data_IF_088701898034
#
_entry.id   IF_088701898034
#
_cell.length_a   1.000
_cell.length_b   1.000
_cell.length_c   1.000
_cell.angle_alpha   90.00
_cell.angle_beta   90.00
_cell.angle_gamma   90.00
#
_symmetry.space_group_name_H-M   'P 1'
#
loop_
_entity.id
_entity.type
_entity.pdbx_description
1 polymer ?
#
# COMPACT_ATOMS: atom_id res chain seq x y z
N UNK A 1 14.44 -0.86 19.23
CA UNK A 1 13.00 -0.92 18.84
C UNK A 1 12.71 -2.64 20.18
N UNK A 2 12.86 -3.17 18.82
CA UNK A 2 12.77 -4.44 19.39
C UNK A 2 13.03 -4.74 21.06
N UNK A 3 14.39 -4.51 20.99
CA UNK A 3 15.16 -4.92 22.83
C UNK A 3 13.76 -3.84 23.37
N UNK A 4 13.44 -2.86 23.14
CA UNK A 4 11.85 -2.50 24.39
C UNK A 4 10.59 -3.39 24.16
N UNK A 5 10.33 -3.43 23.60
CA UNK A 5 9.42 -4.82 22.98
C UNK A 5 9.23 -5.58 24.02
N UNK A 6 11.03 -6.21 23.94
CA UNK A 6 10.91 -7.25 24.39
C UNK A 6 11.36 -7.22 25.93
N UNK A 7 11.65 -6.45 26.47
CA UNK A 7 11.67 -5.38 28.25
C UNK A 7 10.03 -5.18 28.29
N UNK A 8 9.50 -4.89 27.79
CA UNK A 8 7.97 -4.30 28.05
C UNK A 8 7.08 -5.66 28.44
N UNK A 9 7.37 -6.82 27.41
CA UNK A 9 6.61 -7.41 27.83
C UNK A 9 7.38 -8.86 28.40
N UNK A 10 8.74 -8.59 28.68
CA UNK A 10 9.15 -9.46 30.00
C UNK A 10 8.73 -9.11 31.42
N UNK A 11 8.52 -8.00 31.55
CA UNK A 11 7.99 -7.07 32.26
C UNK A 11 6.50 -6.58 33.07
N UNK A 12 5.51 -7.73 31.36
CA UNK A 12 4.27 -7.50 31.46
C UNK A 12 3.20 -7.33 32.83
N UNK A 13 3.64 -8.36 33.77
CA UNK A 13 2.85 -8.39 34.83
C UNK A 13 3.31 -6.78 36.28
N UNK A 14 4.84 -6.44 35.85
CA UNK A 14 4.70 -5.42 36.59
C UNK A 14 4.35 -3.96 36.19
N UNK A 15 4.25 -4.06 34.62
CA UNK A 15 4.31 -2.79 34.11
C UNK A 15 2.49 -2.33 33.44
N UNK A 16 2.04 -3.93 33.26
CA UNK A 16 0.85 -3.08 32.95
C UNK A 16 -0.20 -2.49 33.79
N UNK A 17 -1.04 -1.53 33.31
CA UNK A 17 -1.58 -0.75 34.04
C UNK A 17 -1.09 0.63 34.64
N UNK A 18 0.12 0.43 34.83
CA UNK A 18 1.24 1.10 35.43
C UNK A 18 2.13 2.42 34.79
N UNK A 19 2.28 3.45 34.55
CA UNK A 19 2.86 4.56 34.31
C UNK A 19 4.01 4.15 34.47
N UNK A 20 5.21 4.28 33.23
CA UNK A 20 6.68 4.04 33.42
C UNK A 20 7.28 4.42 32.89
N UNK A 21 8.41 4.57 32.86
CA UNK A 21 9.75 5.59 31.50
C UNK A 21 10.32 4.12 31.50
N UNK A 22 10.61 4.33 29.94
CA UNK A 22 11.52 3.37 29.20
C UNK A 22 13.16 4.48 28.45
N UNK A 23 13.78 4.16 28.93
CA UNK A 23 15.06 4.36 28.49
C UNK A 23 15.78 4.17 27.01
N UNK A 24 16.35 4.40 26.68
CA UNK A 24 17.46 3.93 25.51
C UNK A 24 17.84 4.85 25.23
N UNK A 25 19.43 4.07 24.27
CA UNK A 25 20.40 4.68 23.60
C UNK A 25 19.84 5.06 21.92
N UNK A 26 19.06 4.94 21.33
CA UNK A 26 18.63 4.97 20.24
C UNK A 26 17.68 6.30 19.80
N UNK A 27 18.91 7.19 19.84
CA UNK A 27 17.92 8.81 19.65
C UNK A 27 16.90 8.77 18.24
N UNK A 28 17.23 8.32 17.36
CA UNK A 28 15.92 8.53 16.15
C UNK A 28 14.68 7.93 16.73
N UNK A 29 14.69 7.07 17.31
CA UNK A 29 13.13 5.78 18.17
C UNK A 29 12.43 6.89 18.80
N UNK A 30 12.70 7.87 19.78
CA UNK A 30 12.22 9.27 19.87
C UNK A 30 11.15 9.86 18.84
N UNK A 31 11.74 10.14 17.59
CA UNK A 31 11.33 11.18 16.80
C UNK A 31 10.37 10.15 16.50
N UNK A 32 10.16 8.42 16.28
CA UNK A 32 9.34 7.73 15.20
C UNK A 32 8.09 7.44 16.00
N UNK A 33 8.87 7.15 17.27
CA UNK A 33 7.45 6.43 18.46
C UNK A 33 6.48 7.80 18.71
N UNK A 34 6.77 9.07 18.92
CA UNK A 34 6.43 10.03 18.85
C UNK A 34 5.63 11.09 17.55
N UNK A 35 6.01 9.97 16.77
CA UNK A 35 5.54 10.27 15.01
C UNK A 35 4.06 9.83 14.81
N UNK A 36 3.27 10.22 14.03
CA UNK A 36 1.50 10.10 13.84
C UNK A 36 2.53 9.61 12.17
N UNK A 37 3.14 9.69 11.62
CA UNK A 37 3.44 9.30 10.46
C UNK A 37 3.97 7.71 10.09
N UNK A 38 3.51 7.48 8.91
CA UNK A 38 3.71 6.11 8.39
C UNK A 38 5.28 5.24 8.82
N UNK A 39 5.13 4.38 8.89
CA UNK A 39 6.49 3.81 9.15
C UNK A 39 6.60 2.21 8.72
N UNK A 40 7.55 1.80 8.54
CA UNK A 40 8.04 0.07 7.80
C UNK A 40 7.17 -0.76 8.92
N UNK A 41 6.72 -1.70 8.12
CA UNK A 41 5.98 -3.15 8.47
C UNK A 41 6.53 -3.33 10.19
N UNK A 42 7.44 -3.35 10.48
CA UNK A 42 8.18 -4.06 11.35
C UNK A 42 7.87 -3.47 12.86
N UNK A 43 7.91 -2.05 12.34
CA UNK A 43 7.76 -0.91 13.31
C UNK A 43 6.80 -0.77 14.00
N UNK A 44 5.34 -0.70 13.01
CA UNK A 44 4.23 -0.31 13.32
C UNK A 44 3.83 -1.44 14.17
N UNK A 45 4.10 -2.96 13.69
CA UNK A 45 3.78 -4.11 14.71
C UNK A 45 4.04 -3.79 16.01
N UNK A 46 5.33 -3.52 16.50
CA UNK A 46 6.42 -2.93 17.41
C UNK A 46 5.60 -1.96 18.20
N UNK A 47 5.03 -0.84 17.39
CA UNK A 47 4.16 -0.38 18.12
C UNK A 47 2.73 -0.63 18.82
N UNK A 48 2.16 -1.44 18.03
CA UNK A 48 0.83 -2.37 18.45
C UNK A 48 1.13 -3.02 19.58
N UNK A 49 1.82 -3.83 19.54
CA UNK A 49 2.32 -4.62 20.67
C UNK A 49 2.64 -3.70 21.79
N UNK A 50 2.73 -2.78 21.87
CA UNK A 50 3.50 -1.51 23.06
C UNK A 50 2.29 -0.91 23.30
N UNK A 51 1.25 -0.76 22.23
CA UNK A 51 -0.18 0.10 23.05
C UNK A 51 -1.02 -0.23 24.06
N UNK A 52 -0.61 -1.01 24.34
CA UNK A 52 -1.45 -1.58 25.59
C UNK A 52 -0.56 -1.07 27.11
N UNK A 53 0.75 -0.38 26.69
CA UNK A 53 1.26 0.26 28.14
C UNK A 53 1.21 1.62 28.04
N UNK A 54 1.57 2.46 29.33
CA UNK A 54 1.34 3.85 29.07
C UNK A 54 3.02 3.66 29.27
N UNK A 55 3.50 4.69 28.50
CA UNK A 55 4.82 4.58 28.73
C UNK A 55 5.29 6.20 28.56
N UNK A 56 6.43 6.56 28.80
CA UNK A 56 7.72 7.64 28.02
C UNK A 56 8.62 7.14 28.03
N UNK A 57 9.20 7.71 26.39
CA UNK A 57 10.28 7.00 26.11
C UNK A 57 11.55 8.17 26.41
N UNK A 58 12.83 8.04 26.77
CA UNK A 58 13.78 8.95 27.07
C UNK A 58 14.78 8.39 26.64
N UNK A 59 15.77 9.15 26.08
CA UNK A 59 17.33 9.10 25.13
C UNK A 59 18.07 9.35 26.53
N UNK A 60 18.98 8.44 26.48
CA UNK A 60 19.94 8.34 27.48
C UNK A 60 21.32 8.41 26.52
N UNK A 61 22.56 9.30 26.71
CA UNK A 61 23.87 8.89 25.61
C UNK A 61 24.30 7.37 26.24
N UNK A 62 24.88 6.80 25.42
CA UNK A 62 26.01 5.43 26.22
C UNK A 62 27.15 5.82 26.69
N UNK A 63 27.60 6.91 26.96
CA UNK A 63 28.73 7.44 27.71
C UNK A 63 28.93 7.90 28.92
N UNK A 64 27.70 7.59 29.30
CA UNK A 64 27.28 7.83 30.59
C UNK A 64 27.56 6.73 31.40
N UNK A 65 28.34 6.53 32.39
CA UNK A 65 28.75 5.21 33.41
C UNK A 65 27.33 4.98 33.79
N UNK A 66 25.92 5.37 33.78
CA UNK A 66 24.69 5.42 33.98
C UNK A 66 24.17 4.15 33.60
N UNK A 67 24.31 4.03 32.73
CA UNK A 67 23.71 2.80 31.49
C UNK A 67 24.12 1.78 32.32
N UNK A 68 22.60 1.16 32.61
CA UNK A 68 22.81 -0.52 33.18
C UNK A 68 22.66 -1.50 32.10
N UNK A 69 22.08 -1.20 31.12
CA UNK A 69 21.23 -1.87 30.19
C UNK A 69 23.13 -2.12 29.10
N UNK A 70 23.93 -1.13 29.04
CA UNK A 70 25.22 -1.68 28.40
C UNK A 70 26.01 -2.83 28.25
N UNK A 71 26.40 -3.04 29.94
CA UNK A 71 26.99 -4.25 30.18
C UNK A 71 25.96 -5.74 29.78
N UNK A 72 24.95 -5.60 29.78
CA UNK A 72 24.21 -7.04 29.69
C UNK A 72 23.87 -7.19 28.53
N UNK A 73 23.63 -5.98 27.54
CA UNK A 73 23.55 -6.05 26.08
C UNK A 73 25.02 -6.55 25.18
N UNK A 74 25.85 -6.13 25.82
CA UNK A 74 27.42 -6.30 25.42
C UNK A 74 28.03 -7.93 26.01
N UNK A 75 27.31 -8.41 26.91
CA UNK A 75 27.47 -10.07 27.33
C UNK A 75 26.13 -10.69 27.10
N UNK A 76 26.07 -11.26 25.98
CA UNK A 76 24.71 -12.49 25.65
C UNK A 76 25.41 -13.56 26.10
N UNK A 77 24.04 -14.47 26.53
CA UNK A 77 24.49 -15.51 27.40
C UNK A 77 24.28 -16.42 26.20
N UNK A 78 24.84 -17.67 25.76
CA UNK A 78 24.83 -18.59 24.85
C UNK A 78 23.82 -19.16 24.54
N UNK A 79 22.34 -18.99 24.90
CA UNK A 79 20.81 -19.13 24.64
C UNK A 79 20.94 -18.52 23.69
N UNK A 80 20.24 -19.09 22.15
CA UNK A 80 19.56 -18.64 21.42
C UNK A 80 18.07 -18.65 21.47
N UNK A 81 17.74 -17.68 21.85
CA UNK A 81 16.38 -17.36 21.78
C UNK A 81 16.02 -16.21 20.33
N UNK A 82 15.72 -17.07 19.65
CA UNK A 82 14.79 -16.29 18.19
C UNK A 82 13.55 -16.42 18.78
N UNK A 83 13.34 -15.27 19.02
CA UNK A 83 11.89 -14.46 18.76
C UNK A 83 11.75 -14.00 17.43
N UNK A 84 11.16 -15.06 16.76
CA UNK A 84 11.06 -14.70 15.20
C UNK A 84 9.60 -14.38 15.10
N UNK A 85 8.92 -14.08 16.11
CA UNK A 85 7.67 -13.50 15.67
C UNK A 85 7.57 -12.77 15.07
N UNK A 86 8.38 -11.26 15.01
CA UNK A 86 9.09 -10.50 13.94
C UNK A 86 8.41 -10.63 12.18
N UNK A 87 9.21 -11.55 12.15
CA UNK A 87 9.80 -12.35 10.55
C UNK A 87 8.53 -12.69 10.69
N UNK A 88 7.85 -13.35 11.49
CA UNK A 88 6.77 -13.83 11.18
C UNK A 88 5.31 -13.56 10.30
N UNK A 89 5.36 -11.68 11.13
CA UNK A 89 4.75 -10.94 10.58
C UNK A 89 4.40 -10.53 9.02
N UNK A 90 5.85 -10.29 8.78
CA UNK A 90 6.40 -9.63 8.04
C UNK A 90 6.00 -10.50 6.66
N UNK A 91 6.39 -11.96 6.62
CA UNK A 91 6.12 -13.09 6.25
C UNK A 91 4.49 -13.66 5.85
N UNK A 92 3.85 -13.05 7.05
CA UNK A 92 2.62 -12.91 7.08
C UNK A 92 1.80 -12.18 6.00
N UNK A 93 2.30 -10.79 5.92
CA UNK A 93 1.98 -9.27 5.44
C UNK A 93 2.30 -9.88 3.69
N UNK A 94 3.70 -10.19 3.38
CA UNK A 94 4.18 -10.55 2.18
C UNK A 94 3.25 -11.77 1.65
N UNK A 95 2.59 -12.50 2.27
CA UNK A 95 1.64 -13.66 1.41
C UNK A 95 0.45 -13.09 1.55
N UNK A 96 0.02 -12.13 2.36
CA UNK A 96 -1.33 -11.91 2.48
C UNK A 96 -1.69 -10.75 1.14
N UNK A 97 -0.75 -9.98 0.99
CA UNK A 97 -0.48 -8.71 -0.18
C UNK A 97 -0.09 -9.84 -0.97
N UNK A 98 0.03 -11.08 -1.67
CA UNK A 98 -0.10 -11.32 -2.83
C UNK A 98 -1.16 -11.59 -3.67
N UNK A 99 -1.52 -10.88 -4.61
CA UNK A 99 -3.09 -11.07 -4.98
C UNK A 99 -3.19 -12.83 -5.04
N UNK A 100 -4.21 -13.46 -5.25
CA UNK A 100 -4.91 -14.90 -5.21
C UNK A 100 -4.22 -15.75 -6.53
N UNK A 101 -3.99 -14.94 -7.56
CA UNK A 101 -3.63 -15.57 -8.80
C UNK A 101 -2.03 -15.10 -9.07
N UNK A 102 -1.44 -14.91 -8.68
CA UNK A 102 0.05 -14.52 -8.12
C UNK A 102 0.85 -15.48 -6.83
N UNK A 103 1.79 -16.19 -7.09
CA UNK A 103 2.61 -16.79 -6.21
C UNK A 103 4.03 -15.69 -5.44
N UNK A 104 3.97 -16.03 -4.53
CA UNK A 104 5.64 -14.93 -4.25
C UNK A 104 6.49 -15.23 -4.22
N UNK A 105 6.78 -16.76 -5.23
CA UNK A 105 8.09 -16.95 -5.47
C UNK A 105 8.04 -16.65 -7.07
N UNK A 106 6.86 -16.20 -7.67
CA UNK A 106 7.22 -15.48 -8.91
C UNK A 106 7.65 -14.44 -8.81
N UNK A 107 6.73 -13.45 -7.75
CA UNK A 107 7.29 -12.13 -7.68
C UNK A 107 8.66 -12.15 -7.46
N UNK A 108 9.12 -12.65 -6.30
CA UNK A 108 10.93 -12.84 -5.85
C UNK A 108 11.51 -12.72 -7.11
N UNK A 109 11.30 -13.73 -8.05
CA UNK A 109 11.93 -14.38 -9.53
C UNK A 109 11.73 -12.47 -10.03
N UNK A 110 10.89 -12.33 -10.01
CA UNK A 110 10.35 -10.88 -10.71
C UNK A 110 11.54 -9.74 -10.63
N UNK A 111 11.41 -9.65 -9.00
CA UNK A 111 12.27 -8.52 -8.00
C UNK A 111 13.53 -8.93 -8.53
N UNK A 112 14.23 -10.08 -8.29
CA UNK A 112 15.84 -10.57 -8.64
C UNK A 112 16.14 -9.87 -10.24
N UNK A 113 15.19 -9.86 -11.09
CA UNK A 113 15.33 -9.67 -12.56
C UNK A 113 15.37 -8.04 -12.71
N UNK A 114 14.56 -7.25 -11.62
CA UNK A 114 14.07 -5.57 -11.76
C UNK A 114 15.14 -4.91 -11.83
N UNK A 115 16.31 -4.32 -12.27
CA UNK A 115 17.49 -3.52 -12.16
C UNK A 115 16.96 -2.50 -10.84
N UNK A 116 15.54 -1.96 -11.02
CA UNK A 116 15.32 -0.76 -10.08
C UNK A 116 15.45 -1.56 -8.96
N UNK A 117 14.45 -2.10 -8.35
CA UNK A 117 14.12 -3.08 -7.46
C UNK A 117 15.42 -3.58 -6.88
N UNK A 118 16.03 -3.68 -7.34
CA UNK A 118 17.87 -4.67 -6.86
C UNK A 118 18.52 -3.17 -5.79
N UNK A 119 18.56 -2.09 -6.90
CA UNK A 119 19.06 -1.05 -6.16
C UNK A 119 18.47 -0.45 -5.00
N UNK A 120 16.51 -0.44 -5.55
CA UNK A 120 15.91 0.23 -3.77
C UNK A 120 16.10 -0.66 -2.66
N UNK A 121 16.48 -2.08 -2.77
CA UNK A 121 16.94 -2.76 -1.71
C UNK A 121 18.63 -2.93 -1.08
N UNK A 122 19.18 -2.24 -2.11
CA UNK A 122 21.03 -2.09 -1.72
C UNK A 122 20.76 -0.61 -0.98
N UNK A 123 19.64 0.34 -1.46
CA UNK A 123 19.53 1.55 -1.15
C UNK A 123 19.03 1.17 0.29
N UNK A 124 18.29 0.26 0.93
CA UNK A 124 17.38 0.47 1.85
C UNK A 124 18.67 0.05 3.11
N UNK A 125 19.60 -1.04 2.60
CA UNK A 125 20.72 -1.65 3.76
C UNK A 125 21.98 -0.89 3.86
N UNK A 126 22.01 0.07 2.64
CA UNK A 126 23.01 0.75 2.83
C UNK A 126 22.88 2.01 3.43
N UNK A 127 21.66 2.84 3.39
CA UNK A 127 21.48 4.40 3.25
C UNK A 127 21.64 4.99 2.56
N UNK A 128 21.95 4.73 1.43
CA UNK A 128 22.69 5.83 0.31
C UNK A 128 21.35 5.78 -0.98
N UNK A 129 20.89 6.70 -1.03
CA UNK A 129 19.38 7.11 -1.92
C UNK A 129 20.05 8.15 -2.86
N UNK A 130 21.41 8.50 -3.43
CA UNK A 130 21.85 9.54 -4.24
C UNK A 130 21.58 9.28 -5.46
N UNK A 131 20.99 8.06 -6.16
CA UNK A 131 20.47 8.02 -7.83
C UNK A 131 19.28 8.36 -7.99
N UNK A 132 19.33 8.83 -9.17
CA UNK A 132 18.34 9.70 -10.27
C UNK A 132 16.85 8.62 -10.14
N UNK A 133 17.30 7.41 -10.60
CA UNK A 133 16.16 6.15 -10.85
C UNK A 133 15.67 5.83 -9.20
N UNK A 134 15.97 6.37 -8.23
CA UNK A 134 15.36 6.36 -6.82
C UNK A 134 14.60 6.76 -6.50
N UNK A 135 14.69 8.32 -7.19
CA UNK A 135 14.00 10.09 -6.50
C UNK A 135 12.32 9.49 -6.36
N UNK A 136 11.63 8.43 -7.24
CA UNK A 136 10.39 8.01 -6.40
C UNK A 136 10.22 7.05 -5.45
N UNK A 137 11.50 6.33 -4.96
CA UNK A 137 11.39 5.51 -4.01
C UNK A 137 11.82 6.51 -2.10
N UNK A 138 12.81 7.49 -3.04
CA UNK A 138 13.25 8.25 -1.84
C UNK A 138 12.71 9.71 -1.06
N UNK A 139 11.23 9.50 -1.26
CA UNK A 139 10.45 10.41 -0.50
C UNK A 139 9.60 9.58 0.26
N UNK A 140 9.43 8.07 0.21
CA UNK A 140 8.53 6.81 0.68
C UNK A 140 9.79 6.09 1.16
N UNK A 141 10.77 6.06 1.60
CA UNK A 141 12.16 5.57 1.93
C UNK A 141 12.04 4.76 3.45
N UNK A 142 11.54 5.34 4.50
CA UNK A 142 11.02 5.44 6.02
C UNK A 142 9.89 4.31 6.37
N UNK A 143 9.09 4.33 4.64
CA UNK A 143 7.87 3.49 4.83
C UNK A 143 8.47 1.78 3.74
N UNK A 144 9.37 1.99 3.14
CA UNK A 144 9.78 0.44 2.70
C UNK A 144 10.82 -0.26 3.77
N UNK A 145 10.15 -1.61 3.21
CA UNK A 145 10.87 -2.60 3.82
C UNK A 145 11.42 -3.92 3.02
N UNK A 146 12.51 -4.63 3.18
CA UNK A 146 12.89 -5.50 2.61
C UNK A 146 12.90 -6.62 3.37
N UNK A 147 11.87 -8.06 3.01
CA UNK A 147 12.11 -9.00 3.66
C UNK A 147 11.81 -10.19 2.56
N UNK A 148 12.77 -10.95 2.73
CA UNK A 148 12.73 -12.92 1.76
C UNK A 148 13.16 -12.01 0.17
N UNK A 149 13.74 -11.41 0.08
CA UNK A 149 13.99 -10.74 -1.53
C UNK A 149 13.28 -10.23 -1.89
N UNK A 150 12.06 -9.28 -1.18
CA UNK A 150 10.92 -8.69 -2.28
C UNK A 150 10.95 -7.55 -1.03
N UNK A 151 10.53 -6.43 -2.00
CA UNK A 151 10.02 -5.21 -1.43
C UNK A 151 9.13 -4.68 -0.86
N UNK A 152 8.40 -4.39 0.40
CA UNK A 152 7.59 -3.89 0.56
C UNK A 152 7.34 -2.24 1.62
N UNK A 153 6.54 -1.58 0.97
CA UNK A 153 5.51 -0.74 1.26
C UNK A 153 4.29 -0.93 2.60
N UNK A 154 5.09 -0.01 3.98
CA UNK A 154 4.00 -0.27 4.80
C UNK A 154 3.51 -1.95 4.80
N UNK A 155 2.03 -2.10 4.68
CA UNK A 155 1.56 -3.50 4.20
C UNK A 155 1.07 -3.70 2.87
N UNK A 156 1.72 -3.07 1.79
CA UNK A 156 1.67 -3.40 0.11
C UNK A 156 2.95 -3.78 -0.23
N UNK A 157 2.87 -4.93 -0.99
CA UNK A 157 3.29 -5.15 -2.15
C UNK A 157 4.25 -4.57 -3.15
N UNK A 158 5.49 -4.25 -3.01
CA UNK A 158 6.08 -3.68 -4.51
C UNK A 158 6.27 -4.32 -5.56
N UNK A 159 5.85 -4.14 -6.63
CA UNK A 159 5.56 -5.02 -8.06
C UNK A 159 6.45 -4.47 -8.99
N UNK A 160 7.47 -5.52 -9.07
CA UNK A 160 8.14 -5.20 -10.37
C UNK A 160 7.38 -4.90 -11.73
N UNK A 161 8.38 -4.44 -12.83
CA UNK A 161 7.83 -3.66 -13.49
C UNK A 161 7.03 -4.75 -14.95
N UNK A 162 8.25 -5.77 -14.79
CA UNK A 162 7.83 -6.58 -15.71
C UNK A 162 5.75 -7.33 -15.37
N UNK A 163 5.37 -7.31 -13.74
CA UNK A 163 3.99 -7.79 -13.19
C UNK A 163 3.04 -6.94 -13.44
N UNK A 164 3.29 -5.58 -13.45
CA UNK A 164 2.83 -4.37 -13.55
C UNK A 164 1.36 -4.66 -14.50
N UNK A 165 0.88 -5.19 -15.52
CA UNK A 165 -0.14 -5.50 -16.36
C UNK A 165 -0.45 -6.81 -16.00
N UNK A 166 0.02 -7.69 -15.40
CA UNK A 166 -0.35 -8.71 -14.61
C UNK A 166 -1.93 -8.79 -14.02
N UNK A 167 -1.01 -7.85 -12.93
CA UNK A 167 -1.50 -7.54 -11.64
C UNK A 167 -2.82 -6.16 -11.86
N UNK A 168 -2.73 -5.53 -12.94
CA UNK A 168 -4.01 -4.90 -12.80
C UNK A 168 -4.84 -5.45 -14.08
N UNK A 169 -4.86 -6.41 -14.48
CA UNK A 169 -5.84 -7.34 -15.28
C UNK A 169 -6.38 -7.79 -14.35
N UNK A 170 -5.55 -8.62 -13.64
CA UNK A 170 -6.89 -9.17 -12.26
C UNK A 170 -7.23 -8.62 -11.36
N UNK A 171 -6.75 -7.56 -11.09
CA UNK A 171 -7.71 -6.30 -10.65
C UNK A 171 -9.05 -5.81 -11.22
N UNK A 172 -8.95 -6.15 -12.59
CA UNK A 172 -10.09 -5.60 -13.22
C UNK A 172 -10.78 -6.65 -13.95
N UNK A 173 -10.70 -8.18 -13.78
CA UNK A 173 -11.46 -9.01 -14.51
C UNK A 173 -12.74 -9.38 -14.06
N UNK A 174 -13.04 -8.29 -13.50
CA UNK A 174 -14.85 -8.54 -13.09
C UNK A 174 -15.39 -7.34 -13.70
N UNK A 175 -14.55 -6.26 -14.25
CA UNK A 175 -14.94 -5.09 -15.27
C UNK A 175 -15.34 -4.02 -14.13
N UNK A 176 -15.00 -3.56 -13.07
CA UNK A 176 -15.76 -3.04 -11.94
C UNK A 176 -15.61 -1.52 -11.93
N UNK A 177 -15.31 -0.83 -13.47
CA UNK A 177 -14.96 0.10 -13.69
C UNK A 177 -13.70 0.98 -12.91
N UNK A 178 -13.29 2.04 -12.94
CA UNK A 178 -11.92 2.72 -12.90
C UNK A 178 -11.81 2.95 -11.73
N UNK A 179 -12.61 3.35 -10.81
CA UNK A 179 -12.94 3.99 -9.57
C UNK A 179 -12.84 2.73 -8.92
N UNK A 180 -13.22 2.12 -8.71
CA UNK A 180 -13.26 0.42 -8.00
C UNK A 180 -11.82 0.08 -7.96
N UNK A 181 -11.26 -0.30 -9.15
CA UNK A 181 -10.22 -1.06 -9.43
C UNK A 181 -9.15 0.12 -8.73
N UNK A 182 -9.20 1.26 -9.10
CA UNK A 182 -8.00 2.53 -8.32
C UNK A 182 -8.00 1.75 -6.89
N UNK A 183 -9.20 1.79 -6.16
CA UNK A 183 -9.33 1.66 -4.72
C UNK A 183 -8.60 -0.17 -3.94
N UNK A 184 -8.69 -1.43 -5.10
CA UNK A 184 -8.43 -2.64 -4.81
C UNK A 184 -7.22 -2.32 -4.99
N UNK A 185 -6.52 -2.16 -6.01
CA UNK A 185 -5.36 -2.46 -6.22
C UNK A 185 -3.92 -1.46 -5.06
N UNK A 186 -4.33 -0.28 -4.66
CA UNK A 186 -3.74 -0.36 -3.56
C UNK A 186 -3.96 -0.46 -2.25
N UNK A 187 -4.87 -1.38 -1.85
CA UNK A 187 -5.04 -1.99 -0.57
C UNK A 187 -3.83 -3.36 -0.46
N UNK A 188 -3.51 -3.76 -1.69
CA UNK A 188 -2.78 -5.00 -1.40
C UNK A 188 -1.11 -4.64 -2.61
N UNK A 189 -1.24 -4.32 -3.28
CA UNK A 189 0.44 -3.33 -3.96
C UNK A 189 0.57 -2.08 -4.42
N UNK A 190 1.58 -1.99 -4.46
CA UNK A 190 1.70 -0.94 -4.78
C UNK A 190 3.44 -0.51 -6.26
N UNK A 191 3.36 0.48 -6.62
CA UNK A 191 4.02 0.87 -7.90
C UNK A 191 4.05 2.10 -7.89
N UNK A 192 5.29 2.81 -8.00
CA UNK A 192 5.59 4.24 -8.86
C UNK A 192 4.38 4.48 -10.29
N UNK A 193 2.89 5.73 -9.97
CA UNK A 193 2.53 5.87 -11.68
C UNK A 193 1.30 4.87 -11.44
N UNK A 194 1.22 3.78 -10.55
CA UNK A 194 0.14 2.58 -10.49
C UNK A 194 -1.12 3.67 -11.34
N UNK A 195 -1.65 4.80 -10.58
CA UNK A 195 -3.03 5.07 -11.28
C UNK A 195 -2.95 5.45 -12.79
N UNK A 196 -2.19 6.15 -13.23
CA UNK A 196 -1.61 6.49 -14.93
C UNK A 196 -1.80 4.89 -15.19
N UNK A 197 -1.38 3.81 -14.76
CA UNK A 197 -1.08 2.43 -15.54
C UNK A 197 -2.50 1.71 -15.61
N UNK A 198 -3.02 1.93 -14.56
CA UNK A 198 -4.63 1.34 -14.61
C UNK A 198 -5.79 2.27 -15.26
N UNK A 199 -5.35 3.93 -15.47
CA UNK A 199 -6.00 4.20 -16.49
C UNK A 199 -6.29 4.02 -17.93
N UNK A 200 -4.61 3.91 -18.48
CA UNK A 200 -4.49 3.56 -19.74
C UNK A 200 -4.67 2.15 -19.91
N UNK A 201 -4.47 0.82 -19.09
CA UNK A 201 -5.20 -0.17 -18.97
C UNK A 201 -6.68 -0.01 -19.31
N UNK A 202 -7.53 0.43 -18.53
CA UNK A 202 -9.11 0.66 -18.30
C UNK A 202 -9.94 1.14 -19.98
N UNK A 203 -8.58 2.19 -20.22
CA UNK A 203 -9.26 2.97 -21.75
C UNK A 203 -9.18 1.79 -22.56
N UNK A 204 -7.88 1.11 -22.62
CA UNK A 204 -8.13 -0.04 -23.78
C UNK A 204 -9.06 -1.50 -23.46
N UNK A 205 -9.96 -1.30 -22.57
CA UNK A 205 -10.70 -2.52 -22.34
C UNK A 205 -11.84 -2.72 -23.05
N UNK A 206 -12.02 -3.39 -24.15
CA UNK A 206 -13.54 -3.07 -24.95
C UNK A 206 -14.52 -3.71 -24.41
N UNK A 207 -14.93 -4.56 -23.23
CA UNK A 207 -15.93 -4.28 -22.53
C UNK A 207 -16.18 -3.36 -21.88
N UNK A 208 -15.43 -2.82 -21.12
CA UNK A 208 -15.49 -1.52 -20.93
C UNK A 208 -16.05 -0.38 -20.98
N UNK A 209 -15.68 -0.36 -22.55
CA UNK A 209 -15.85 1.27 -22.95
C UNK A 209 -17.21 0.46 -23.53
N UNK A 210 -17.73 -0.98 -24.51
CA UNK A 210 -18.99 -1.17 -24.93
C UNK A 210 -20.18 -0.99 -23.66
N UNK A 211 -19.82 -1.35 -21.97
CA UNK A 211 -20.57 -0.75 -21.69
C UNK A 211 -20.84 0.71 -20.70
N UNK A 212 -19.70 1.90 -21.34
CA UNK A 212 -19.97 3.25 -20.97
C UNK A 212 -20.65 3.39 -21.84
N UNK A 213 -22.42 3.85 -21.53
CA UNK A 213 -23.06 4.67 -22.51
C UNK A 213 -22.37 5.92 -22.76
N UNK A 214 -21.86 6.60 -23.29
CA UNK A 214 -20.98 7.64 -23.37
C UNK A 214 -22.47 8.70 -23.15
N UNK A 215 -22.06 9.87 -21.95
CA UNK A 215 -22.80 10.96 -22.19
C UNK A 215 -21.93 11.57 -23.19
N UNK A 216 -22.88 11.02 -24.20
CA UNK A 216 -23.45 12.16 -25.34
C UNK A 216 -23.67 13.45 -24.82
N UNK A 217 -23.01 14.66 -24.78
CA UNK A 217 -23.31 15.68 -24.92
C UNK A 217 -24.86 15.72 -25.82
N UNK A 218 -25.87 15.05 -25.73
CA UNK A 218 -26.77 15.86 -26.55
C UNK A 218 -27.15 16.89 -26.67
N UNK A 219 -26.72 17.35 -28.51
CA UNK A 219 -26.69 18.71 -28.74
C UNK A 219 -28.53 19.08 -28.17
N UNK A 220 -28.51 20.48 -28.14
CA UNK A 220 -29.20 21.39 -27.94
C UNK A 220 -30.84 21.04 -28.53
N UNK A 221 -31.62 20.66 -28.47
CA UNK A 221 -33.07 20.50 -29.05
C UNK A 221 -33.02 22.30 -29.78
N UNK A 222 -33.02 21.88 -31.47
CA UNK A 222 -32.48 22.87 -31.96
C UNK A 222 -34.76 23.16 -32.01
N UNK A 223 -35.43 24.30 -32.01
CA UNK A 223 -36.63 24.26 -32.37
C UNK A 223 -36.78 24.09 -34.48
N UNK A 224 -37.87 23.98 -34.82
CA UNK A 224 -37.96 24.38 -35.94
C UNK A 224 -38.42 25.28 -36.36
N UNK A 225 -38.44 26.18 -37.01
CA UNK A 225 -39.41 27.73 -37.03
C UNK A 225 -40.67 27.12 -37.42
N UNK A 226 -41.72 27.85 -36.82
CA UNK A 226 -43.26 27.46 -36.72
C UNK A 226 -43.45 28.21 -38.54
N UNK A 227 -44.45 27.34 -38.76
CA UNK A 227 -44.99 27.63 -40.46
C UNK A 227 -45.61 28.84 -40.46
N UNK A 228 -45.58 29.89 -41.27
CA UNK A 228 -46.02 30.57 -41.80
C UNK A 228 -47.43 31.34 -42.12
N UNK A 229 -47.97 29.44 -42.58
CA UNK A 229 -49.51 29.51 -43.37
C UNK A 229 -49.93 27.92 -43.07
N UNK A 230 -50.99 27.75 -43.38
CA UNK A 230 -51.88 26.76 -42.61
C UNK A 230 -51.74 25.67 -43.85
N UNK A 231 -50.97 24.76 -43.53
CA UNK A 231 -50.82 23.48 -44.71
C UNK A 231 -49.10 23.78 -45.73
N UNK A 232 -48.39 24.28 -45.00
CA UNK A 232 -47.18 24.55 -45.30
C UNK A 232 -45.73 22.95 -44.96
N UNK A 233 -46.43 22.91 -43.48
CA UNK A 233 -45.69 21.09 -43.31
C UNK A 233 -46.61 20.72 -42.48
N UNK A 234 -46.74 19.31 -42.90
CA UNK A 234 -47.49 18.24 -42.29
C UNK A 234 -46.86 17.13 -41.72
N UNK A 235 -46.45 16.78 -40.80
CA UNK A 235 -45.38 15.77 -39.72
C UNK A 235 -46.87 14.54 -39.21
N UNK A 236 -46.30 13.89 -39.92
CA UNK A 236 -47.34 12.06 -39.95
C UNK A 236 -46.51 11.02 -39.18
N UNK A 237 -47.04 10.41 -37.75
CA UNK A 237 -46.62 9.51 -37.51
C UNK A 237 -47.43 8.26 -37.11
N UNK A 238 -46.84 7.22 -36.90
CA UNK A 238 -47.54 6.19 -36.86
C UNK A 238 -48.10 6.09 -35.16
N UNK A 239 -49.39 5.74 -35.26
CA UNK A 239 -50.16 5.64 -33.70
C UNK A 239 -50.08 4.16 -33.37
N UNK A 240 -49.38 3.26 -32.52
CA UNK A 240 -50.16 2.26 -32.20
C UNK A 240 -48.56 1.35 -31.79
N UNK A 241 -48.57 -0.06 -30.57
CA UNK A 241 -49.80 -0.78 -31.82
C UNK A 241 -51.21 -0.56 -30.47
N UNK A 242 -52.29 -0.69 -30.57
CA UNK A 242 -52.95 -0.51 -30.32
C UNK A 242 -53.70 -1.93 -29.38
N UNK A 243 -54.65 -1.80 -28.05
CA UNK A 243 -54.51 -2.88 -27.25
C UNK A 243 -55.57 -3.98 -28.20
N UNK A 244 -56.34 -3.60 -29.04
CA UNK A 244 -57.19 -3.85 -29.90
C UNK A 244 -56.35 -4.90 -31.27
N UNK A 245 -54.95 -4.64 -30.92
CA UNK A 245 -54.49 -5.81 -32.15
C UNK A 245 -54.57 -4.20 -33.96
N UNK A 246 -55.24 -3.50 -33.82
CA UNK A 246 -54.92 -2.59 -35.24
C UNK A 246 -54.07 -1.68 -35.14
N UNK A 247 -53.50 -1.42 -36.26
CA UNK A 247 -52.21 -0.45 -36.75
C UNK A 247 -52.53 0.53 -37.82
#
# INVERSE_FOLDING_TARGET
>A
MLAVVYGVEKFHMYLYGSKFTVTTDHKPLLRIMNSSKPCSTRFERWRLRLMPYEFNLRYCPGKDELNPADYLSRHPTNKPTRDNKGEDYISYVAKASVPNALTLEEVKKATKNDPQLQKVMTAIQSGKWEDKPLSSFSNIRDELSVYDGVVLRNHRLVIPSSLHHQVITLAHDSHQGIVKTKQLIPEKVWFPGIDKLVEEHLKGCVPCQSSVTGTAKREPLKMIPLPEHAWEEILVDFAGPFPSGEY
#
